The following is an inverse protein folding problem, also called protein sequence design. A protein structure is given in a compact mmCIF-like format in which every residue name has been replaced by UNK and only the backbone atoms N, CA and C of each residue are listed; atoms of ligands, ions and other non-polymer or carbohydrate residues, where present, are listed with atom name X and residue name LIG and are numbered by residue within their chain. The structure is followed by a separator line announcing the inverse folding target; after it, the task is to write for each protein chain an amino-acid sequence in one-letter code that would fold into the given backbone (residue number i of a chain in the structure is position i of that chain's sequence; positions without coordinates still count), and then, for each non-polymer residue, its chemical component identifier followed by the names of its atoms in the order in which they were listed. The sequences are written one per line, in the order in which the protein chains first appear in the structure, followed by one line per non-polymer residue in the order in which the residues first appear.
data_IF_973609011363
#
_entry.id   IF_973609011363
#
_cell.length_a   1.000
_cell.length_b   1.000
_cell.length_c   1.000
_cell.angle_alpha   90.00
_cell.angle_beta   90.00
_cell.angle_gamma   90.00
#
_symmetry.space_group_name_H-M   'P 1'
#
loop_
_entity.id
_entity.type
_entity.pdbx_description
1 polymer ?
#
# COMPACT_ATOMS: atom_id res chain seq x y z
N UNK A 1 -5.29 3.79 -7.04
CA UNK A 1 -4.74 4.76 -6.56
C UNK A 1 -3.10 4.78 -5.70
N UNK A 2 -2.55 5.76 -5.94
CA UNK A 2 -0.61 5.68 -4.99
C UNK A 2 -1.51 6.84 -3.91
N UNK A 3 -1.17 6.31 -2.53
CA UNK A 3 -1.43 6.68 -1.16
C UNK A 3 -0.05 7.95 -1.08
N UNK A 4 1.14 6.82 -1.14
CA UNK A 4 1.93 7.13 -0.43
C UNK A 4 3.51 7.17 -1.61
N UNK A 5 4.70 7.54 -1.78
CA UNK A 5 5.68 7.63 -2.98
C UNK A 5 6.99 7.98 -1.90
N UNK A 6 7.78 7.34 -1.04
CA UNK A 6 9.11 7.63 -0.26
C UNK A 6 10.33 7.01 -1.18
N UNK A 7 10.91 8.04 -0.68
CA UNK A 7 12.83 7.33 -0.79
C UNK A 7 13.35 7.11 0.31
N UNK A 8 14.05 5.56 0.04
CA UNK A 8 14.55 5.28 1.53
C UNK A 8 16.45 4.86 1.21
N UNK A 9 16.68 5.50 1.81
CA UNK A 9 17.95 5.16 1.93
C UNK A 9 19.10 3.78 2.56
N UNK A 10 20.12 3.14 2.30
CA UNK A 10 21.01 2.38 2.73
C UNK A 10 22.24 2.84 2.86
N UNK A 11 22.37 3.25 3.90
CA UNK A 11 24.41 3.82 4.12
C UNK A 11 24.99 2.90 3.61
N UNK A 12 26.35 3.16 3.19
CA UNK A 12 27.37 1.80 3.13
C UNK A 12 29.02 2.78 2.99
N UNK A 13 29.69 2.31 3.52
CA UNK A 13 31.24 2.55 3.67
C UNK A 13 31.59 4.01 2.81
N UNK A 14 31.21 3.86 0.84
CA UNK A 14 31.21 4.73 0.11
C UNK A 14 30.37 5.57 -0.42
N UNK A 15 28.88 5.99 0.13
CA UNK A 15 27.80 6.78 -0.51
C UNK A 15 26.87 5.86 -0.05
N UNK A 16 25.48 6.55 -0.09
CA UNK A 16 24.51 6.52 -0.29
C UNK A 16 23.39 5.68 -1.37
N UNK A 17 22.88 4.38 -1.51
CA UNK A 17 21.99 3.16 -2.40
C UNK A 17 20.24 3.77 -1.90
N UNK A 18 20.26 4.64 -2.59
CA UNK A 18 18.65 4.70 -2.77
C UNK A 18 17.69 3.99 -2.99
N UNK A 19 16.38 3.95 -2.37
CA UNK A 19 15.59 2.73 -3.31
C UNK A 19 14.55 3.88 -3.30
N UNK A 20 13.11 3.22 -3.97
CA UNK A 20 12.14 3.87 -3.49
C UNK A 20 10.90 2.78 -3.29
N UNK A 21 9.68 3.44 -1.82
CA UNK A 21 8.91 2.58 -1.81
C UNK A 21 7.69 3.06 -1.86
N UNK A 22 6.33 2.54 -2.54
CA UNK A 22 5.30 3.08 -3.15
C UNK A 22 4.37 2.32 -2.01
N UNK A 23 3.10 2.97 -1.42
CA UNK A 23 2.21 2.82 -0.91
C UNK A 23 0.57 2.70 -2.23
N UNK A 24 0.31 1.58 -2.44
CA UNK A 24 -0.78 1.35 -3.51
C UNK A 24 -1.87 0.85 -2.87
N UNK A 25 -3.74 1.23 -2.91
CA UNK A 25 -4.32 1.05 -2.70
C UNK A 25 -5.59 0.34 -4.26
N UNK A 26 -6.03 -0.78 -4.01
CA UNK A 26 -7.03 -1.16 -5.21
C UNK A 26 -7.82 -1.08 -4.59
N UNK A 27 -9.28 -1.15 -5.27
CA UNK A 27 -10.24 -1.75 -4.91
C UNK A 27 -11.57 -1.59 -6.23
N UNK A 28 -12.69 -1.86 -6.57
CA UNK A 28 -13.77 -1.89 -7.23
C UNK A 28 -14.78 -0.77 -6.42
N UNK A 29 -14.99 -0.35 -5.75
CA UNK A 29 -15.78 0.27 -4.79
C UNK A 29 -17.43 -0.42 -4.69
N UNK A 30 -17.45 -1.61 -4.63
CA UNK A 30 -18.35 -2.75 -4.37
C UNK A 30 -17.84 -3.66 -2.88
N UNK A 31 -17.01 -3.22 -2.02
CA UNK A 31 -16.69 -3.68 -0.70
C UNK A 31 -14.84 -4.50 -1.19
N UNK A 32 -14.90 -4.48 -2.51
CA UNK A 32 -13.43 -5.14 -2.25
C UNK A 32 -12.48 -3.93 -2.14
N UNK A 33 -11.36 -3.99 -1.61
CA UNK A 33 -10.38 -3.10 -1.48
C UNK A 33 -8.64 -4.07 -1.34
N UNK A 34 -8.13 -3.57 -1.82
CA UNK A 34 -6.62 -4.65 -1.67
C UNK A 34 -5.52 -3.16 -1.03
N UNK A 35 -5.13 -3.39 -0.15
CA UNK A 35 -3.58 -2.71 0.20
C UNK A 35 -2.29 -3.47 -0.46
N UNK A 36 -1.38 -2.73 -0.89
CA UNK A 36 -0.14 -3.65 -1.30
C UNK A 36 1.11 -2.13 -0.82
N UNK A 37 2.51 -3.40 -0.71
CA UNK A 37 3.31 -2.16 -0.62
C UNK A 37 4.38 -2.93 -1.05
N UNK A 38 4.83 -1.43 -2.14
CA UNK A 38 6.47 -2.34 -2.90
C UNK A 38 7.71 -1.51 -2.84
N UNK A 39 8.91 -2.38 -3.18
CA UNK A 39 10.17 -1.35 -3.12
C UNK A 39 11.33 -1.45 -3.73
N UNK A 40 11.77 -0.81 -4.34
CA UNK A 40 12.32 -0.93 -5.84
C UNK A 40 13.58 -0.09 -5.98
N UNK A 41 14.68 0.32 -6.95
CA UNK A 41 15.61 0.70 -7.67
C UNK A 41 14.87 1.94 -7.86
N UNK A 42 13.86 1.70 -8.61
CA UNK A 42 13.13 3.04 -9.94
C UNK A 42 11.58 3.08 -9.26
N UNK A 43 11.00 3.74 -9.21
CA UNK A 43 9.39 4.67 -9.07
C UNK A 43 8.60 3.54 -9.60
N UNK A 44 8.48 3.18 -11.35
CA UNK A 44 7.39 2.32 -11.66
C UNK A 44 7.71 1.25 -11.24
N UNK A 45 8.94 0.34 -11.21
CA UNK A 45 9.34 -0.65 -10.48
C UNK A 45 8.53 -1.22 -8.82
N UNK A 46 8.49 0.00 -8.45
CA UNK A 46 8.01 -0.08 -7.07
C UNK A 46 6.50 0.06 -6.82
N UNK A 47 5.69 0.50 -7.88
CA UNK A 47 4.55 0.68 -8.01
C UNK A 47 3.89 -0.42 -8.86
N UNK A 48 4.70 -1.04 -9.59
CA UNK A 48 4.15 -2.25 -10.16
C UNK A 48 4.20 -3.57 -9.01
N UNK A 49 5.51 -3.93 -8.05
CA UNK A 49 5.38 -4.70 -7.06
C UNK A 49 4.34 -4.17 -5.70
N UNK A 50 3.91 -3.00 -5.68
CA UNK A 50 2.61 -2.54 -4.86
C UNK A 50 1.48 -3.03 -5.45
N UNK A 51 1.41 -3.26 -6.51
CA UNK A 51 0.05 -3.42 -7.14
C UNK A 51 -0.37 -4.97 -7.18
N UNK A 52 0.92 -5.41 -7.85
CA UNK A 52 1.26 -6.99 -7.74
C UNK A 52 0.64 -7.73 -6.15
N UNK A 53 1.17 -6.90 -5.46
CA UNK A 53 1.12 -7.54 -3.89
C UNK A 53 -0.78 -6.85 -3.59
N UNK A 54 -0.43 -5.56 -3.84
CA UNK A 54 -2.20 -5.35 -3.63
C UNK A 54 -3.46 -6.24 -3.92
N UNK A 55 -3.24 -6.67 -5.09
CA UNK A 55 -4.20 -7.78 -5.68
C UNK A 55 -3.60 -9.14 -4.68
N UNK A 56 -2.80 -9.62 -4.01
CA UNK A 56 -2.75 -10.18 -3.21
C UNK A 56 -3.84 -10.55 -2.09
N UNK A 57 -3.65 -8.98 -1.55
CA UNK A 57 -3.87 -8.60 -0.52
C UNK A 57 -5.13 -8.27 -0.03
N UNK A 58 -6.24 -8.73 -0.67
CA UNK A 58 -7.93 -8.11 -0.99
C UNK A 58 -8.22 -8.78 0.49
N UNK A 59 -9.02 -7.65 0.86
CA UNK A 59 -10.17 -7.54 1.81
C UNK A 59 -11.20 -7.55 1.32
N UNK A 60 -12.42 -7.90 1.80
CA UNK A 60 -13.72 -7.67 2.30
C UNK A 60 -14.40 -7.05 2.96
N UNK A 61 -15.03 -5.84 2.23
CA UNK A 61 -15.66 -5.10 3.16
C UNK A 61 -17.02 -5.03 3.10
N UNK A 62 -17.73 -5.34 4.35
CA UNK A 62 -19.33 -5.00 4.44
C UNK A 62 -19.81 -3.63 4.66
N UNK A 63 -20.30 -3.57 3.59
CA UNK A 63 -21.06 -2.21 3.58
C UNK A 63 -22.35 -1.98 3.49
N UNK A 64 -23.13 -1.58 3.92
CA UNK A 64 -24.48 -1.08 4.06
C UNK A 64 -25.11 0.22 3.33
N UNK A 65 -25.60 -0.19 2.16
CA UNK A 65 -25.63 1.09 1.78
C UNK A 65 -24.58 2.02 1.58
N UNK A 66 -24.15 3.37 1.93
CA UNK A 66 -22.96 4.01 1.49
C UNK A 66 -22.77 4.17 2.92
N UNK A 67 -22.83 3.44 3.74
CA UNK A 67 -22.13 3.17 5.43
C UNK A 67 -21.42 1.56 5.91
N UNK A 68 -20.93 1.78 6.56
CA UNK A 68 -20.54 0.67 7.56
C UNK A 68 -21.50 -0.42 8.38
N UNK A 69 -21.48 -1.13 8.57
CA UNK A 69 -22.64 -1.77 9.56
C UNK A 69 -22.67 -1.24 11.06
N UNK A 70 -21.24 -1.15 11.83
CA UNK A 70 -21.22 -0.56 13.30
C UNK A 70 -20.19 0.12 13.43
N UNK A 71 -19.92 0.98 14.78
CA UNK A 71 -18.45 1.45 14.86
C UNK A 71 -17.18 0.22 15.07
N UNK A 72 -16.23 0.32 14.65
CA UNK A 72 -15.02 -0.36 14.89
C UNK A 72 -13.95 0.51 15.76
N UNK A 73 -13.25 0.23 16.57
CA UNK A 73 -12.05 0.83 17.09
C UNK A 73 -11.01 -0.44 16.88
N UNK A 74 -10.03 0.30 15.76
CA UNK A 74 -9.45 -0.64 15.91
C UNK A 74 -7.43 0.13 16.46
N UNK A 75 -6.51 -0.39 17.28
CA UNK A 75 -5.46 0.53 16.92
C UNK A 75 -4.57 -0.76 16.37
N UNK A 76 -3.52 -0.13 15.36
CA UNK A 76 -2.92 -0.29 14.89
C UNK A 76 -1.49 0.60 14.93
N UNK A 77 0.01 -0.23 15.60
CA UNK A 77 0.54 0.50 16.26
C UNK A 77 0.51 1.50 17.11
N UNK A 78 1.92 2.41 17.54
CA UNK A 78 1.64 2.77 18.62
C UNK A 78 0.66 4.23 18.90
#
# INVERSE_FOLDING_TARGET
VIVDIGRVTKVVKGGRRFRFTALVIIGNRKGLVGVGYGKAKEVPDAIRKAVDDAFKNIVEVKTKGSTIAHDVEVKYNA
#
